data_IF_472030868010
#
_entry.id   IF_472030868010
#
_cell.length_a   1.000
_cell.length_b   1.000
_cell.length_c   1.000
_cell.angle_alpha   90.00
_cell.angle_beta   90.00
_cell.angle_gamma   90.00
#
_symmetry.space_group_name_H-M   'P 1'
#
loop_
_entity.id
_entity.type
_entity.pdbx_description
1 polymer ?
#
# COMPACT_ATOMS: atom_id res chain seq x y z
N UNK A 1 21.28 22.46 -0.76
CA UNK A 1 20.83 21.61 -1.83
C UNK A 1 19.51 22.07 -2.15
N UNK A 2 19.02 22.06 -3.78
CA UNK A 2 17.38 22.24 -3.60
C UNK A 2 16.34 21.19 -3.87
N UNK A 3 15.43 20.96 -2.92
CA UNK A 3 14.35 19.62 -2.89
C UNK A 3 13.23 20.23 -3.77
N UNK A 4 12.56 19.73 -4.64
CA UNK A 4 11.50 19.71 -5.18
C UNK A 4 10.51 19.06 -5.05
N UNK A 5 9.14 19.35 -4.82
CA UNK A 5 8.11 18.64 -4.79
C UNK A 5 7.10 18.92 -5.47
N UNK A 6 6.83 18.42 -7.07
CA UNK A 6 5.99 18.25 -7.52
C UNK A 6 4.42 17.85 -6.99
N UNK A 7 3.56 18.55 -7.42
CA UNK A 7 2.00 17.83 -7.39
C UNK A 7 1.91 16.83 -8.14
N UNK A 8 1.35 15.33 -7.75
CA UNK A 8 0.99 14.38 -8.20
C UNK A 8 0.00 14.23 -9.20
N UNK A 9 0.00 13.82 -10.31
CA UNK A 9 -0.40 14.26 -11.73
C UNK A 9 -0.79 12.73 -11.80
N UNK A 10 -1.12 11.21 -10.81
CA UNK A 10 -1.64 10.49 -11.50
C UNK A 10 -2.62 10.02 -11.03
N UNK A 11 -3.55 9.75 -11.56
CA UNK A 11 -5.18 9.72 -11.32
C UNK A 11 -5.56 9.21 -10.04
N UNK A 12 -6.32 9.73 -9.11
CA UNK A 12 -6.97 9.73 -7.91
C UNK A 12 -5.45 9.55 -6.65
N UNK A 13 -4.25 9.88 -7.21
CA UNK A 13 -3.28 10.50 -6.09
C UNK A 13 -3.53 12.01 -5.99
N UNK A 14 -3.85 11.74 -4.55
CA UNK A 14 -3.92 13.42 -3.82
C UNK A 14 -2.89 13.73 -2.88
N UNK A 15 -2.03 12.59 -2.87
CA UNK A 15 -0.80 13.09 -1.78
C UNK A 15 0.12 13.75 -2.30
N UNK A 16 0.99 13.94 -1.49
CA UNK A 16 2.16 15.03 -1.81
C UNK A 16 3.83 14.56 -1.35
N UNK A 17 4.84 14.36 -1.82
CA UNK A 17 5.94 13.97 -1.24
C UNK A 17 6.55 14.30 -0.21
N UNK A 18 6.08 15.64 0.63
CA UNK A 18 6.72 16.33 1.63
C UNK A 18 5.31 16.94 2.48
N UNK A 19 5.34 17.02 3.82
CA UNK A 19 4.32 17.45 4.27
C UNK A 19 4.77 18.63 4.80
N UNK A 20 4.12 19.99 5.09
CA UNK A 20 4.92 21.32 6.11
C UNK A 20 5.86 20.92 6.65
N UNK A 21 5.24 19.94 8.20
CA UNK A 21 6.53 19.95 9.37
C UNK A 21 7.81 18.76 8.37
N UNK A 22 8.06 18.40 7.49
CA UNK A 22 8.67 18.30 6.94
C UNK A 22 9.85 18.84 6.31
N UNK A 23 8.90 19.74 5.56
CA UNK A 23 9.98 20.81 4.74
C UNK A 23 10.05 21.80 5.38
N UNK A 24 9.54 21.92 6.79
CA UNK A 24 10.44 22.98 7.93
C UNK A 24 11.82 22.49 8.28
N UNK A 25 11.94 21.47 8.51
CA UNK A 25 12.85 20.61 8.92
C UNK A 25 13.99 20.46 7.85
N UNK A 26 13.76 20.69 6.71
CA UNK A 26 14.66 20.14 5.43
C UNK A 26 15.34 21.79 5.34
N UNK A 27 14.38 23.04 5.72
CA UNK A 27 14.91 24.23 5.31
C UNK A 27 15.36 25.11 6.64
N UNK A 28 15.19 24.43 8.08
CA UNK A 28 16.00 24.47 9.12
C UNK A 28 17.53 23.68 9.20
N UNK A 29 18.04 22.59 8.27
CA UNK A 29 18.64 22.46 8.01
C UNK A 29 19.60 22.59 6.44
N UNK A 30 19.34 24.05 6.05
CA UNK A 30 20.11 24.89 5.14
C UNK A 30 19.45 24.32 3.78
N UNK A 31 18.32 23.69 3.45
CA UNK A 31 17.73 23.43 2.50
C UNK A 31 16.71 24.20 1.57
N UNK A 32 16.80 24.20 0.29
CA UNK A 32 15.71 25.11 -0.37
C UNK A 32 14.73 24.29 -0.97
N UNK A 33 13.49 24.55 -0.49
CA UNK A 33 12.10 23.45 -0.46
C UNK A 33 11.39 24.35 -1.94
N UNK A 34 11.15 23.94 -2.45
CA UNK A 34 9.88 24.34 -3.91
C UNK A 34 9.31 23.47 -4.28
N UNK A 35 7.82 23.79 -3.81
CA UNK A 35 6.32 23.26 -3.87
C UNK A 35 5.44 23.83 -4.60
N UNK A 36 5.05 22.62 -5.70
CA UNK A 36 4.12 23.27 -6.36
C UNK A 36 2.80 23.92 -5.94
N UNK A 37 2.36 24.56 -6.33
CA UNK A 37 1.02 25.36 -6.22
C UNK A 37 -0.11 24.66 -6.32
N UNK A 38 -0.61 24.42 -5.37
CA UNK A 38 -1.62 23.45 -4.74
C UNK A 38 -1.54 22.30 -4.85
N UNK A 39 -0.26 21.35 -5.02
CA UNK A 39 0.15 20.51 -4.58
C UNK A 39 -0.25 19.62 -3.49
N UNK A 40 -0.23 19.95 -2.15
CA UNK A 40 -1.07 19.34 -0.95
C UNK A 40 -2.27 19.64 -0.46
N UNK A 41 -2.87 20.67 -1.29
CA UNK A 41 -4.63 20.83 -1.30
C UNK A 41 -5.44 20.14 -1.06
N UNK A 42 -5.68 18.90 -1.98
CA UNK A 42 -6.79 17.68 -1.64
C UNK A 42 -5.97 16.96 -0.38
N UNK A 43 -4.69 16.91 0.07
CA UNK A 43 -4.37 16.18 1.49
C UNK A 43 -4.27 16.94 2.43
N UNK A 44 -5.20 18.42 2.48
CA UNK A 44 -5.65 18.96 3.43
C UNK A 44 -4.42 19.85 3.74
N UNK A 45 -3.75 19.85 3.02
CA UNK A 45 -2.44 20.99 3.43
C UNK A 45 -2.41 22.41 1.91
N UNK A 46 -2.57 23.70 2.81
CA UNK A 46 -2.61 24.85 1.87
C UNK A 46 -1.37 25.27 1.53
N UNK A 47 -1.44 25.48 0.36
CA UNK A 47 -0.11 26.94 -0.04
C UNK A 47 0.59 27.74 1.50
N UNK A 48 -0.23 28.19 2.10
CA UNK A 48 0.24 29.52 3.04
C UNK A 48 0.68 28.51 4.05
N UNK A 49 0.48 26.93 4.08
CA UNK A 49 1.10 26.00 5.45
C UNK A 49 2.81 25.73 4.59
N UNK A 50 2.74 25.60 3.81
CA UNK A 50 4.34 25.27 3.16
C UNK A 50 4.91 26.84 3.29
N UNK A 51 4.37 27.95 2.74
CA UNK A 51 4.93 29.05 2.93
C UNK A 51 5.49 29.42 4.64
N UNK A 52 5.34 28.75 5.42
CA UNK A 52 5.00 29.55 7.14
C UNK A 52 6.14 28.06 7.44
N UNK A 53 6.42 27.22 6.33
CA UNK A 53 7.76 26.38 6.90
C UNK A 53 8.64 26.50 6.27
N UNK A 54 8.63 27.97 5.10
CA UNK A 54 9.55 28.09 4.55
C UNK A 54 10.50 27.58 2.96
N UNK A 55 9.12 26.93 2.89
CA UNK A 55 9.28 26.77 0.94
C UNK A 55 8.93 27.76 0.08
N UNK A 56 9.68 27.80 -1.31
CA UNK A 56 8.46 28.92 -2.28
C UNK A 56 7.37 27.88 -2.47
N UNK A 57 6.56 28.32 -3.01
CA UNK A 57 5.76 28.40 -4.26
C UNK A 57 5.90 28.28 -5.34
N UNK A 58 5.54 27.42 -6.58
CA UNK A 58 6.21 27.55 -7.78
C UNK A 58 5.39 26.60 -8.48
N UNK A 59 4.46 27.58 -9.38
CA UNK A 59 3.93 27.45 -10.46
C UNK A 59 3.09 26.41 -11.51
N UNK A 60 3.95 25.57 -11.56
CA UNK A 60 4.53 24.70 -12.52
C UNK A 60 5.49 23.55 -12.48
N UNK A 61 5.17 22.20 -12.65
CA UNK A 61 5.92 21.73 -12.76
C UNK A 61 7.74 21.57 -12.98
N UNK A 62 7.31 22.07 -14.22
CA UNK A 62 8.71 21.86 -15.29
C UNK A 62 9.49 22.99 -14.38
N UNK A 63 9.21 23.97 -14.08
CA UNK A 63 10.20 25.19 -12.47
C UNK A 63 11.18 24.28 -11.66
N UNK A 64 9.71 23.45 -11.31
CA UNK A 64 10.57 22.46 -10.34
C UNK A 64 12.02 21.34 -10.38
N UNK A 65 11.06 20.57 -11.76
CA UNK A 65 12.24 19.96 -12.00
C UNK A 65 13.86 20.99 -12.62
N UNK A 66 13.34 22.21 -13.18
CA UNK A 66 14.80 22.55 -13.71
C UNK A 66 15.21 22.97 -12.55
N UNK A 67 14.89 23.69 -11.43
CA UNK A 67 15.65 24.23 -10.41
C UNK A 67 16.02 23.25 -9.55
N UNK A 68 15.75 21.93 -9.42
CA UNK A 68 16.04 21.46 -8.25
C UNK A 68 16.77 20.10 -8.11
N UNK A 69 18.07 20.05 -7.27
CA UNK A 69 18.75 18.83 -7.39
C UNK A 69 17.97 17.48 -7.03
N UNK A 70 17.49 17.42 -6.35
CA UNK A 70 16.30 16.46 -5.79
C UNK A 70 14.96 16.59 -6.05
N UNK A 71 13.91 15.78 -7.02
CA UNK A 71 12.86 15.64 -6.72
C UNK A 71 12.26 14.63 -5.56
N UNK A 72 10.94 15.27 -4.86
CA UNK A 72 10.69 14.34 -3.99
C UNK A 72 8.94 13.79 -4.41
N UNK A 73 8.48 12.91 -4.63
CA UNK A 73 7.14 12.71 -5.09
C UNK A 73 6.64 11.28 -4.36
N UNK A 74 5.47 11.27 -4.23
CA UNK A 74 5.22 9.85 -3.84
C UNK A 74 4.79 8.79 -4.73
N UNK A 75 4.39 8.75 -5.86
CA UNK A 75 4.17 7.83 -6.93
C UNK A 75 5.35 7.96 -8.08
N UNK A 76 5.63 7.05 -8.74
CA UNK A 76 6.62 7.06 -9.96
C UNK A 76 5.97 8.23 -11.07
N UNK A 77 7.11 8.64 -11.55
CA UNK A 77 7.26 9.45 -12.81
C UNK A 77 6.04 8.84 -14.03
N UNK A 78 5.33 9.67 -14.50
CA UNK A 78 4.62 9.57 -15.24
C UNK A 78 5.54 9.59 -16.59
N UNK A 79 5.07 9.40 -18.30
CA UNK A 79 6.25 9.67 -19.29
C UNK A 79 6.33 11.36 -19.51
N UNK A 80 5.38 11.96 -18.91
CA UNK A 80 5.73 13.85 -19.39
C UNK A 80 6.52 14.48 -18.15
N UNK A 81 6.73 13.66 -17.05
CA UNK A 81 7.79 13.94 -16.10
C UNK A 81 9.12 13.31 -16.17
N UNK A 82 8.84 12.20 -16.90
CA UNK A 82 10.05 11.55 -16.97
C UNK A 82 10.83 12.18 -18.04
N UNK A 83 10.67 13.25 -19.16
CA UNK A 83 11.16 14.12 -19.88
C UNK A 83 11.57 14.96 -19.32
N UNK A 84 11.40 15.55 -18.32
CA UNK A 84 11.66 16.86 -17.46
C UNK A 84 13.16 16.02 -16.72
N UNK A 85 12.72 14.67 -16.07
CA UNK A 85 14.27 14.63 -15.16
C UNK A 85 15.56 14.61 -15.98
N UNK A 86 16.68 15.15 -15.10
CA UNK A 86 17.96 16.15 -15.83
C UNK A 86 18.85 14.66 -15.39
N UNK A 87 20.17 14.83 -16.34
CA UNK A 87 21.05 13.83 -16.09
C UNK A 87 21.64 14.33 -14.55
N UNK A 88 22.08 13.55 -13.96
CA UNK A 88 22.73 14.07 -12.37
C UNK A 88 21.51 14.58 -11.59
N UNK A 89 20.28 14.53 -11.69
CA UNK A 89 19.02 14.99 -11.16
C UNK A 89 18.72 13.84 -10.05
N UNK A 90 18.47 14.02 -8.64
CA UNK A 90 18.14 12.68 -7.83
C UNK A 90 16.30 12.60 -7.81
N UNK A 91 15.69 11.23 -8.19
CA UNK A 91 14.49 11.19 -8.04
C UNK A 91 14.01 10.26 -6.85
N UNK A 92 13.22 10.97 -5.80
CA UNK A 92 13.26 10.31 -4.64
C UNK A 92 11.54 9.44 -4.38
N UNK A 93 11.36 8.28 -4.54
CA UNK A 93 10.07 7.91 -4.68
C UNK A 93 9.71 6.67 -4.48
N UNK A 94 8.37 6.18 -4.93
CA UNK A 94 7.80 4.85 -4.63
C UNK A 94 7.87 4.39 -6.65
N UNK A 95 8.51 3.17 -7.25
CA UNK A 95 9.12 3.17 -8.45
C UNK A 95 8.28 2.07 -9.04
N UNK A 96 8.39 1.07 -8.52
CA UNK A 96 7.45 -0.27 -8.80
C UNK A 96 8.42 -0.79 -10.05
N UNK A 97 9.54 -0.64 -10.00
CA UNK A 97 10.39 -0.77 -11.69
C UNK A 97 9.92 -2.25 -12.09
N UNK A 98 9.90 -3.35 -11.43
CA UNK A 98 9.79 -4.75 -11.60
C UNK A 98 8.69 -5.18 -12.74
N UNK A 99 7.51 -4.17 -13.02
CA UNK A 99 6.52 -4.33 -13.34
C UNK A 99 5.93 -3.05 -14.48
N UNK A 100 6.88 -2.17 -14.54
CA UNK A 100 7.25 -0.73 -15.37
C UNK A 100 8.26 -1.14 -16.48
N UNK A 101 8.31 -1.70 -17.27
CA UNK A 101 9.20 -1.85 -18.23
C UNK A 101 9.87 -0.71 -19.19
N UNK A 102 8.66 -0.04 -19.66
CA UNK A 102 8.60 1.30 -19.88
C UNK A 102 9.60 2.39 -19.29
N UNK A 103 8.80 2.56 -17.90
CA UNK A 103 9.31 3.55 -17.08
C UNK A 103 10.70 3.61 -16.88
N UNK A 104 10.59 2.14 -16.85
CA UNK A 104 12.72 1.45 -16.23
C UNK A 104 13.73 2.37 -17.54
N UNK A 105 13.11 1.64 -18.65
CA UNK A 105 13.82 2.40 -19.75
C UNK A 105 13.84 3.77 -19.95
N UNK A 106 12.81 4.63 -19.69
CA UNK A 106 12.38 6.32 -19.52
C UNK A 106 13.84 6.74 -18.52
N UNK A 107 13.81 5.90 -17.49
CA UNK A 107 14.47 6.38 -16.46
C UNK A 107 15.88 6.13 -16.72
N UNK A 108 16.33 4.98 -17.42
CA UNK A 108 17.56 4.92 -17.66
C UNK A 108 18.26 5.54 -18.91
N UNK A 109 17.22 6.01 -19.19
CA UNK A 109 17.73 7.11 -20.66
C UNK A 109 17.60 9.03 -20.10
N UNK A 110 17.22 9.22 -19.49
CA UNK A 110 17.02 10.43 -17.98
C UNK A 110 18.59 10.56 -17.98
N UNK A 111 19.13 9.63 -17.50
CA UNK A 111 20.90 9.29 -16.76
C UNK A 111 20.21 10.12 -15.85
N UNK A 112 18.62 10.16 -14.44
CA UNK A 112 19.10 10.65 -13.36
C UNK A 112 19.11 9.26 -12.23
N UNK A 113 19.70 9.82 -11.30
CA UNK A 113 19.47 9.10 -10.13
C UNK A 113 18.24 8.57 -9.55
N UNK A 114 17.91 7.59 -9.09
CA UNK A 114 16.62 7.07 -8.77
C UNK A 114 17.06 6.13 -7.44
N UNK A 115 16.29 6.83 -6.59
CA UNK A 115 15.84 5.92 -5.33
C UNK A 115 14.70 5.73 -4.97
N UNK A 116 14.37 4.60 -4.77
CA UNK A 116 12.76 3.84 -4.82
C UNK A 116 13.06 3.30 -3.03
N UNK A 117 11.63 4.11 -3.12
CA UNK A 117 11.18 3.90 -1.67
C UNK A 117 11.15 2.68 -1.02
N UNK A 118 10.53 2.14 -1.63
CA UNK A 118 10.66 0.54 -1.62
C UNK A 118 11.68 -0.33 -1.40
N UNK A 119 12.80 -0.18 -1.92
CA UNK A 119 13.87 -0.81 -1.35
C UNK A 119 14.66 -0.05 -0.63
N UNK A 120 14.83 0.57 0.25
CA UNK A 120 15.83 1.36 1.11
C UNK A 120 15.79 0.35 2.42
N UNK A 121 16.70 -0.18 2.70
CA UNK A 121 16.66 -0.80 4.35
C UNK A 121 17.52 0.13 5.24
N UNK A 122 17.09 -0.58 6.57
CA UNK A 122 17.63 -0.06 7.54
C UNK A 122 18.75 -1.20 7.72
N UNK A 123 19.49 -1.11 8.81
CA UNK A 123 20.76 -1.80 9.09
C UNK A 123 20.41 -3.44 9.48
N UNK A 124 18.52 -3.65 10.00
CA UNK A 124 18.30 -4.85 9.78
C UNK A 124 17.99 -5.53 8.71
N UNK A 125 18.32 -4.67 7.51
CA UNK A 125 17.02 -5.28 6.53
C UNK A 125 15.53 -4.84 6.64
N UNK A 126 15.48 -4.44 6.93
CA UNK A 126 13.61 -3.76 7.07
C UNK A 126 13.82 -2.99 5.92
N UNK A 127 12.10 -2.77 5.89
CA UNK A 127 11.89 -1.75 4.70
C UNK A 127 10.86 -0.24 5.58
N UNK A 128 12.06 0.91 6.23
CA UNK A 128 11.48 1.70 7.18
C UNK A 128 10.58 2.50 6.28
N UNK A 129 10.78 3.04 4.53
CA UNK A 129 9.66 3.66 4.01
C UNK A 129 9.00 3.23 3.62
N UNK A 130 8.30 1.36 3.11
CA UNK A 130 7.63 0.79 3.05
C UNK A 130 6.59 0.29 3.89
N UNK A 131 7.42 -0.11 5.49
CA UNK A 131 6.38 -0.74 6.66
C UNK A 131 5.70 0.18 6.62
N UNK A 132 5.40 1.79 6.79
CA UNK A 132 3.86 2.76 6.99
C UNK A 132 2.44 2.38 6.10
N UNK A 133 3.34 1.98 4.76
CA UNK A 133 2.40 2.37 3.76
C UNK A 133 1.47 0.82 3.80
N UNK A 134 2.40 -0.21 4.24
CA UNK A 134 2.16 -1.91 3.88
C UNK A 134 1.21 -2.01 5.43
N UNK A 135 1.43 -1.31 6.47
CA UNK A 135 0.45 -1.15 7.53
C UNK A 135 -1.29 -0.32 7.45
N UNK A 136 -0.47 0.34 6.67
CA UNK A 136 -2.13 1.39 5.99
C UNK A 136 -3.03 0.49 5.26
N UNK A 137 -2.36 -0.24 4.36
CA UNK A 137 -2.87 -1.27 3.13
C UNK A 137 -3.73 -2.64 4.31
N UNK A 138 -2.94 -3.11 4.91
CA UNK A 138 -3.54 -3.90 5.95
C UNK A 138 -4.38 -3.87 6.86
N UNK A 139 -4.76 -2.31 7.01
CA UNK A 139 -5.94 -2.28 7.73
C UNK A 139 -6.64 -1.85 7.14
N UNK A 140 -6.65 -1.03 6.22
CA UNK A 140 -7.83 -1.33 5.20
C UNK A 140 -7.99 -2.40 4.49
N UNK A 141 -7.63 -3.24 3.97
CA UNK A 141 -7.46 -4.88 3.89
C UNK A 141 -9.07 -5.40 4.33
N UNK A 142 -9.01 -5.44 5.45
CA UNK A 142 -9.96 -5.39 6.37
C UNK A 142 -11.49 -4.91 6.70
N UNK A 143 -11.04 -3.85 6.31
CA UNK A 143 -12.47 -2.65 6.16
C UNK A 143 -13.06 -2.53 4.87
N UNK A 144 -12.00 -2.79 3.87
CA UNK A 144 -12.97 -2.93 2.76
C UNK A 144 -13.58 -4.18 2.27
N UNK A 145 -12.84 -5.21 2.85
CA UNK A 145 -13.42 -6.54 2.83
C UNK A 145 -14.49 -6.95 3.71
N UNK A 146 -14.76 -6.26 4.75
CA UNK A 146 -15.94 -6.03 5.54
C UNK A 146 -16.80 -5.24 4.75
N UNK A 147 -16.90 -4.58 4.40
CA UNK A 147 -18.09 -4.14 3.66
C UNK A 147 -18.13 -4.55 2.22
N UNK A 148 -17.13 -5.18 1.54
CA UNK A 148 -17.73 -6.17 0.27
C UNK A 148 -18.34 -7.64 0.60
N UNK A 149 -18.59 -7.69 2.28
CA UNK A 149 -19.39 -9.14 2.38
C UNK A 149 -20.93 -8.30 2.54
N UNK A 150 -21.37 -7.36 2.83
CA UNK A 150 -22.28 -7.03 2.80
C UNK A 150 -23.30 -7.11 1.36
N UNK A 151 -24.49 -7.21 0.98
CA UNK A 151 -25.43 -8.38 0.49
C UNK A 151 -25.33 -7.08 -0.88
N UNK A 152 -25.39 -5.63 -0.64
CA UNK A 152 -25.75 -4.78 -1.55
C UNK A 152 -24.46 -4.59 -2.34
N UNK A 153 -22.80 -5.05 -1.89
CA UNK A 153 -21.60 -5.07 -2.15
C UNK A 153 -21.92 -6.67 -2.89
N UNK A 154 -22.91 -7.35 -3.33
CA UNK A 154 -22.94 -8.36 -3.94
C UNK A 154 -22.32 -9.82 -3.29
N UNK A 155 -21.95 -9.21 -2.03
CA UNK A 155 -21.15 -10.41 -1.01
C UNK A 155 -21.83 -11.10 -0.14
N UNK A 156 -21.78 -12.36 0.79
CA UNK A 156 -22.69 -13.34 0.58
C UNK A 156 -23.58 -12.57 1.99
N UNK A 157 -24.00 -11.38 2.38
CA UNK A 157 -24.38 -10.60 3.28
C UNK A 157 -24.04 -11.28 5.09
N UNK A 158 -22.93 -11.20 5.07
CA UNK A 158 -21.91 -11.57 6.64
C UNK A 158 -21.50 -10.23 6.84
N UNK A 159 -21.99 -10.25 8.49
CA UNK A 159 -21.66 -9.16 9.60
C UNK A 159 -19.95 -9.72 9.96
N UNK A 160 -18.37 -9.26 9.51
CA UNK A 160 -18.03 -9.75 9.85
C UNK A 160 -17.34 -10.52 11.33
N UNK A 161 -18.10 -9.34 12.22
CA UNK A 161 -17.71 -9.42 13.64
C UNK A 161 -18.76 -10.17 14.48
N UNK A 162 -19.98 -11.06 13.65
CA UNK A 162 -21.28 -11.57 13.96
C UNK A 162 -22.16 -10.59 14.74
N UNK A 163 -23.08 -10.98 15.69
CA UNK A 163 -23.69 -10.71 16.22
C UNK A 163 -24.40 -11.25 17.45
N UNK A 164 -24.80 -10.67 18.42
CA UNK A 164 -25.55 -12.17 19.47
C UNK A 164 -25.96 -12.82 19.11
N UNK A 165 -25.79 -14.64 19.30
CA UNK A 165 -25.89 -15.70 18.95
C UNK A 165 -25.75 -16.19 17.72
N UNK A 166 -24.91 -15.13 17.00
CA UNK A 166 -24.37 -15.40 15.06
C UNK A 166 -22.65 -15.20 15.41
N UNK A 167 -22.35 -15.87 15.17
CA UNK A 167 -20.84 -16.05 15.13
C UNK A 167 -20.11 -15.44 14.00
N UNK A 168 -18.82 -14.47 14.20
CA UNK A 168 -18.81 -13.72 13.16
C UNK A 168 -17.76 -14.74 11.71
N UNK A 169 -17.59 -13.75 10.85
CA UNK A 169 -16.66 -14.22 9.99
C UNK A 169 -15.22 -14.79 9.91
N UNK A 170 -14.76 -15.77 9.15
CA UNK A 170 -13.39 -16.34 9.13
C UNK A 170 -12.59 -15.50 8.15
N UNK A 171 -11.53 -15.10 8.66
CA UNK A 171 -10.75 -14.25 7.80
C UNK A 171 -9.27 -15.01 7.84
N UNK A 172 -9.15 -15.48 6.59
CA UNK A 172 -7.46 -16.20 6.14
C UNK A 172 -7.12 -14.90 5.84
N UNK A 173 -5.45 -14.70 6.40
CA UNK A 173 -4.57 -13.66 6.09
C UNK A 173 -2.97 -14.44 5.14
N UNK A 174 -3.21 -14.32 4.17
CA UNK A 174 -1.87 -15.06 3.39
C UNK A 174 -0.72 -14.21 3.55
N UNK A 175 0.35 -14.60 3.90
CA UNK A 175 1.57 -13.79 4.56
C UNK A 175 0.87 -12.90 5.58
N UNK A 176 2.07 -13.39 6.89
CA UNK A 176 2.05 -12.37 8.57
C UNK A 176 3.32 -11.97 8.39
N UNK A 177 3.39 -10.83 7.27
CA UNK A 177 4.21 -9.52 7.05
C UNK A 177 3.57 -8.55 7.88
N UNK A 178 4.19 -7.18 7.35
CA UNK A 178 3.53 -6.16 7.78
C UNK A 178 2.03 -5.69 7.42
N UNK A 179 2.15 -6.21 6.20
CA UNK A 179 0.22 -6.19 5.60
C UNK A 179 -0.68 -6.93 6.86
N UNK A 180 -0.18 -8.09 6.61
CA UNK A 180 -0.71 -9.23 7.32
C UNK A 180 -0.76 -8.79 8.63
N UNK A 181 0.03 -8.89 9.45
CA UNK A 181 -0.43 -8.25 11.01
C UNK A 181 -1.21 -7.12 11.23
N UNK A 182 -1.29 -6.05 9.97
CA UNK A 182 -2.17 -4.83 10.53
C UNK A 182 -2.83 -5.30 10.25
N UNK A 183 -3.39 -6.57 9.15
CA UNK A 183 -4.96 -7.16 8.75
C UNK A 183 -5.53 -7.41 10.02
N UNK A 184 -4.63 -9.25 10.78
CA UNK A 184 -4.75 -9.08 11.87
C UNK A 184 -5.71 -8.68 13.16
N UNK A 185 -4.85 -7.32 13.22
CA UNK A 185 -5.29 -6.21 14.33
C UNK A 185 -6.91 -6.06 13.87
N UNK A 186 -6.92 -5.74 12.99
CA UNK A 186 -8.36 -4.85 12.59
C UNK A 186 -9.55 -6.29 12.82
N UNK A 187 -9.00 -7.53 11.82
CA UNK A 187 -9.88 -8.50 11.95
C UNK A 187 -10.08 -9.33 13.57
N UNK A 188 -9.36 -9.69 14.26
CA UNK A 188 -9.54 -9.37 15.53
C UNK A 188 -9.82 -8.25 16.35
N UNK A 189 -9.95 -6.93 15.87
CA UNK A 189 -10.35 -6.14 17.03
C UNK A 189 -12.30 -6.04 16.12
N UNK A 190 -12.21 -6.73 14.91
CA UNK A 190 -13.58 -6.97 14.59
C UNK A 190 -14.41 -8.32 14.85
N UNK A 191 -13.86 -8.90 16.00
CA UNK A 191 -13.75 -10.50 16.26
C UNK A 191 -14.47 -11.74 15.50
N UNK A 192 -13.86 -11.43 14.61
CA UNK A 192 -13.38 -12.11 13.52
C UNK A 192 -12.70 -13.57 13.95
N UNK A 193 -13.19 -14.97 13.18
CA UNK A 193 -12.47 -16.13 13.51
C UNK A 193 -10.89 -15.83 12.29
N UNK A 194 -9.42 -15.53 12.38
CA UNK A 194 -8.97 -14.73 12.01
C UNK A 194 -7.42 -16.23 11.77
N UNK A 195 -7.42 -16.54 10.73
CA UNK A 195 -6.11 -17.83 10.58
C UNK A 195 -5.19 -16.90 9.58
N UNK A 196 -3.43 -17.26 10.03
CA UNK A 196 -2.58 -16.26 9.79
C UNK A 196 -1.71 -17.15 8.90
N UNK A 197 -1.43 -17.22 7.84
CA UNK A 197 -0.35 -18.00 7.07
C UNK A 197 0.56 -17.79 6.87
N UNK A 198 2.11 -17.97 7.29
CA UNK A 198 3.56 -17.61 6.58
C UNK A 198 4.26 -18.89 6.46
N UNK A 199 5.10 -18.71 5.62
CA UNK A 199 6.17 -19.49 5.46
C UNK A 199 7.46 -19.81 6.64
N UNK A 200 7.75 -18.55 7.45
CA UNK A 200 8.38 -18.16 8.39
C UNK A 200 7.64 -18.75 9.98
N UNK A 201 8.19 -19.84 10.33
CA UNK A 201 7.68 -20.35 11.76
C UNK A 201 8.18 -19.61 13.04
N UNK A 202 9.08 -18.45 12.50
CA UNK A 202 9.72 -17.60 13.43
C UNK A 202 8.65 -16.53 13.52
N UNK A 203 8.36 -16.13 12.76
CA UNK A 203 6.99 -15.08 12.47
C UNK A 203 6.17 -15.33 12.84
N UNK A 204 5.47 -16.66 12.80
CA UNK A 204 4.25 -17.25 13.34
C UNK A 204 3.82 -17.58 14.81
N UNK A 205 5.31 -17.25 15.37
CA UNK A 205 5.52 -17.37 16.86
C UNK A 205 5.36 -15.93 17.46
N UNK A 206 5.92 -14.95 16.50
CA UNK A 206 6.34 -13.90 17.15
C UNK A 206 4.66 -13.27 17.24
N UNK A 207 3.67 -13.22 16.13
CA UNK A 207 2.68 -13.46 16.03
C UNK A 207 1.53 -13.57 16.94
N UNK A 208 1.79 -14.85 17.58
CA UNK A 208 1.41 -15.78 18.56
C UNK A 208 1.55 -15.24 19.66
N UNK A 209 2.94 -15.17 20.01
CA UNK A 209 3.32 -13.96 21.49
C UNK A 209 2.41 -12.55 21.55
N UNK A 210 2.40 -12.32 20.08
CA UNK A 210 1.59 -10.35 19.79
C UNK A 210 -0.35 -10.48 20.23
N UNK A 211 -0.64 -11.52 19.93
CA UNK A 211 -2.27 -11.71 19.63
C UNK A 211 -2.54 -12.71 20.32
N UNK A 212 -1.70 -13.50 20.50
CA UNK A 212 -2.18 -15.05 22.05
C UNK A 212 -3.63 -15.58 21.19
N UNK A 213 -4.66 -16.25 21.56
CA UNK A 213 -5.24 -17.14 20.97
C UNK A 213 -6.18 -16.76 19.96
N UNK A 214 -6.10 -15.29 19.85
CA UNK A 214 -6.96 -14.35 18.81
C UNK A 214 -6.89 -14.84 17.43
N UNK A 215 -5.51 -15.54 16.82
CA UNK A 215 -5.08 -16.03 15.92
C UNK A 215 -4.91 -17.17 15.98
N UNK A 216 -4.87 -17.91 14.66
CA UNK A 216 -5.00 -19.54 14.50
C UNK A 216 -3.91 -19.17 13.37
N UNK A 217 -2.28 -19.57 14.02
CA UNK A 217 -1.03 -19.69 12.98
C UNK A 217 -0.89 -20.79 12.12
N UNK A 218 -0.87 -20.72 11.10
CA UNK A 218 -0.88 -21.41 10.08
C UNK A 218 0.79 -21.59 8.97
N UNK A 219 1.45 -22.76 9.61
CA UNK A 219 2.80 -22.81 8.83
C UNK A 219 2.36 -23.22 7.43
N UNK A 220 2.87 -23.02 6.35
CA UNK A 220 2.09 -22.70 5.17
C UNK A 220 2.90 -24.21 4.21
N UNK A 221 3.36 -24.64 4.70
CA UNK A 221 4.21 -25.60 4.09
C UNK A 221 3.39 -27.25 4.40
N UNK A 222 2.53 -27.07 5.70
CA UNK A 222 2.28 -27.77 6.51
C UNK A 222 0.39 -28.17 6.30
N UNK A 223 -0.42 -27.22 5.75
CA UNK A 223 -1.65 -27.05 5.70
C UNK A 223 -2.29 -27.00 4.63
N UNK A 224 -3.23 -27.69 4.59
CA UNK A 224 -4.36 -27.64 3.42
C UNK A 224 -4.94 -26.82 3.30
N UNK A 225 -4.19 -26.10 2.34
CA UNK A 225 -4.80 -24.53 1.94
C UNK A 225 -6.07 -24.47 1.24
N UNK A 226 -6.54 -25.80 0.38
CA UNK A 226 -7.49 -26.07 -0.06
C UNK A 226 -8.79 -25.92 0.86
N UNK A 227 -8.72 -26.58 2.03
CA UNK A 227 -10.04 -26.61 3.14
C UNK A 227 -9.72 -25.46 3.74
N UNK A 228 -8.64 -24.49 3.84
CA UNK A 228 -8.61 -23.56 4.81
C UNK A 228 -9.69 -22.38 4.01
N UNK A 229 -8.91 -22.27 2.53
CA UNK A 229 -9.78 -21.09 1.86
C UNK A 229 -11.37 -21.52 2.03
N UNK A 230 -11.70 -22.72 1.51
CA UNK A 230 -13.38 -23.56 1.68
C UNK A 230 -13.61 -22.66 2.96
N UNK A 231 -13.19 -22.43 4.42
CA UNK A 231 -13.93 -21.97 5.28
C UNK A 231 -13.39 -20.39 5.27
N UNK A 232 -12.96 -19.94 4.48
CA UNK A 232 -13.16 -18.46 4.50
C UNK A 232 -14.01 -17.72 3.82
N UNK A 233 -14.80 -16.88 4.66
CA UNK A 233 -15.37 -15.90 4.03
C UNK A 233 -14.91 -13.93 3.40
N UNK A 234 -13.70 -13.75 3.94
CA UNK A 234 -12.78 -13.17 3.54
C UNK A 234 -10.98 -13.45 3.47
N UNK A 235 -10.68 -13.41 2.28
CA UNK A 235 -9.32 -13.56 2.25
C UNK A 235 -8.28 -12.76 1.91
N UNK A 236 -7.52 -12.02 2.70
CA UNK A 236 -6.77 -11.01 2.54
C UNK A 236 -5.04 -12.26 1.93
N UNK A 237 -4.35 -11.24 1.00
CA UNK A 237 -3.06 -11.65 0.45
C UNK A 237 -2.59 -10.08 0.32
N UNK A 238 -1.52 -10.53 1.47
CA UNK A 238 -0.91 -9.88 1.79
C UNK A 238 1.01 -10.46 1.98
N UNK A 239 0.94 -11.29 0.87
CA UNK A 239 2.61 -11.84 0.33
C UNK A 239 3.32 -10.59 -0.33
N UNK A 240 4.53 -10.52 0.33
CA UNK A 240 5.64 -9.30 -0.29
C UNK A 240 6.79 -10.51 -0.66
N UNK A 241 7.54 -10.22 -1.50
CA UNK A 241 8.77 -10.51 -2.17
C UNK A 241 9.46 -9.21 -2.60
N UNK A 242 10.33 -9.02 -2.00
CA UNK A 242 10.99 -7.54 -1.73
C UNK A 242 12.00 -7.52 -3.38
N UNK A 243 11.05 -6.82 -4.64
CA UNK A 243 11.72 -6.44 -5.49
C UNK A 243 11.21 -7.57 -6.97
N UNK A 244 10.52 -8.53 -6.59
CA UNK A 244 9.99 -9.57 -7.11
C UNK A 244 8.44 -9.36 -6.91
N UNK A 245 7.52 -10.46 -8.30
CA UNK A 245 6.74 -10.34 -8.36
C UNK A 245 5.71 -11.80 -7.28
N UNK A 246 4.70 -11.19 -6.73
CA UNK A 246 4.03 -12.07 -5.76
C UNK A 246 3.88 -13.47 -6.66
N UNK A 247 3.79 -14.25 -5.62
CA UNK A 247 3.60 -15.80 -6.18
C UNK A 247 2.27 -16.52 -6.32
N UNK A 248 1.94 -16.66 -7.17
CA UNK A 248 -0.04 -16.47 -7.14
C UNK A 248 0.03 -18.14 -6.11
N UNK A 249 -0.51 -18.02 -5.13
CA UNK A 249 -1.01 -18.48 -4.30
C UNK A 249 -2.39 -19.72 -4.10
N UNK A 250 -3.17 -18.72 -5.26
CA UNK A 250 -4.43 -19.19 -5.02
C UNK A 250 -4.68 -19.15 -6.90
N UNK A 251 -5.09 -20.13 -7.12
CA UNK A 251 -5.65 -20.56 -8.41
C UNK A 251 -7.19 -20.48 -9.25
N UNK A 252 -6.99 -19.94 -10.37
CA UNK A 252 -8.39 -19.99 -10.25
C UNK A 252 -9.61 -21.27 -9.96
N UNK A 253 -9.02 -22.64 -9.77
CA UNK A 253 -10.13 -23.93 -10.07
C UNK A 253 -9.90 -23.35 -7.76
N UNK A 254 -9.02 -22.99 -7.79
CA UNK A 254 -9.09 -22.95 -6.17
C UNK A 254 -10.53 -21.74 -5.39
N UNK A 255 -11.02 -20.93 -6.22
CA UNK A 255 -12.14 -20.24 -6.01
C UNK A 255 -13.44 -20.92 -6.23
N UNK A 256 -13.43 -21.83 -6.96
CA UNK A 256 -14.51 -23.25 -6.59
C UNK A 256 -15.02 -23.19 -5.26
N UNK A 257 -13.78 -23.47 -4.35
CA UNK A 257 -14.29 -24.18 -3.40
C UNK A 257 -14.63 -23.10 -2.47
N UNK A 258 -14.56 -21.67 -2.34
CA UNK A 258 -14.39 -20.91 -1.63
C UNK A 258 -15.89 -20.72 -1.77
N UNK A 259 -17.22 -20.15 -0.67
CA UNK A 259 -18.36 -19.66 -0.18
C UNK A 259 -18.58 -19.14 -1.34
N UNK A 260 -20.03 -18.68 -2.20
CA UNK A 260 -20.74 -18.48 -2.74
C UNK A 260 -20.67 -16.59 -2.04
N UNK A 261 -20.23 -15.25 -2.52
CA UNK A 261 -20.15 -14.31 -2.17
C UNK A 261 -19.32 -13.68 -1.23
N UNK A 262 -17.96 -14.86 -1.07
CA UNK A 262 -16.80 -14.86 -0.27
C UNK A 262 -15.88 -13.31 -1.04
N UNK A 263 -14.84 -13.18 -0.31
CA UNK A 263 -14.43 -11.33 -0.70
C UNK A 263 -12.49 -11.92 -0.59
N UNK A 264 -11.88 -11.26 -1.47
CA UNK A 264 -10.83 -11.69 -1.70
C UNK A 264 -10.25 -10.21 -1.99
N UNK A 265 -9.20 -9.73 -0.76
CA UNK A 265 -8.43 -8.36 -1.11
C UNK A 265 -7.27 -8.78 -1.03
N UNK A 266 -6.67 -8.68 -2.35
CA UNK A 266 -5.29 -8.63 -2.80
C UNK A 266 -4.55 -7.59 -2.59
N UNK A 267 -4.22 -7.59 -1.28
CA UNK A 267 -2.99 -5.96 -1.40
C UNK A 267 -1.89 -6.35 -2.00
N UNK A 268 -1.51 -8.02 -2.39
CA UNK A 268 -0.22 -7.79 -2.79
C UNK A 268 -0.07 -7.16 -4.63
N UNK A 269 -1.30 -6.95 -5.01
CA UNK A 269 -1.58 -6.59 -6.30
C UNK A 269 -0.55 -5.56 -7.28
N UNK A 270 -0.02 -4.58 -5.88
CA UNK A 270 0.62 -3.68 -6.89
C UNK A 270 2.61 -4.37 -6.95
N UNK A 271 2.21 -5.66 -7.09
CA UNK A 271 3.40 -6.44 -7.59
C UNK A 271 2.67 -7.92 -8.17
N UNK A 272 1.56 -7.83 -9.06
CA UNK A 272 1.15 -8.67 -9.75
C UNK A 272 -0.10 -9.52 -9.37
N UNK A 273 -0.29 -9.41 -7.67
CA UNK A 273 -0.91 -9.77 -6.76
C UNK A 273 -0.64 -11.77 -6.58
N UNK A 274 -1.47 -12.05 -5.50
CA UNK A 274 -1.57 -13.24 -5.51
C UNK A 274 -2.44 -14.24 -5.26
N UNK A 275 -3.19 -13.98 -6.09
CA UNK A 275 -4.24 -14.63 -6.71
C UNK A 275 -4.45 -14.27 -7.89
N UNK A 276 -4.42 -15.88 -8.73
CA UNK A 276 -4.56 -15.95 -10.51
C UNK A 276 -5.89 -15.01 -11.13
N UNK A 277 -6.94 -14.73 -10.74
CA UNK A 277 -7.49 -14.06 -11.07
C UNK A 277 -7.23 -12.60 -10.82
N UNK A 278 -6.63 -12.19 -9.98
CA UNK A 278 -6.04 -11.08 -9.28
C UNK A 278 -6.45 -9.93 -11.03
N UNK A 279 -6.18 -8.63 -10.56
CA UNK A 279 -6.38 -7.75 -11.72
C UNK A 279 -6.08 -6.64 -11.24
N UNK A 280 -5.26 -5.40 -11.35
CA UNK A 280 -5.84 -4.05 -10.76
C UNK A 280 -6.94 -3.48 -10.66
N UNK A 281 -7.44 -3.21 -9.89
CA UNK A 281 -8.56 -1.84 -9.38
C UNK A 281 -8.18 -0.45 -9.67
N UNK A 282 -9.12 0.30 -9.24
CA UNK A 282 -9.26 1.56 -8.70
C UNK A 282 -10.24 2.27 -7.69
N UNK A 283 -9.94 3.14 -6.89
CA UNK A 283 -10.85 3.68 -5.62
C UNK A 283 -12.06 3.93 -6.02
N UNK A 284 -12.27 4.13 -7.62
CA UNK A 284 -13.65 4.52 -8.61
C UNK A 284 -14.46 3.45 -8.28
N UNK A 285 -13.51 2.38 -9.02
CA UNK A 285 -14.39 0.83 -9.62
C UNK A 285 -13.07 -0.11 -8.75
N UNK A 286 -13.73 -0.69 -7.18
CA UNK A 286 -12.58 -1.03 -6.51
C UNK A 286 -12.95 -2.26 -6.61
N UNK A 287 -14.32 -3.43 -7.03
CA UNK A 287 -14.18 -4.69 -6.90
C UNK A 287 -14.98 -5.00 -8.79
N UNK A 288 -14.46 -6.47 -8.68
CA UNK A 288 -15.05 -7.11 -10.08
C UNK A 288 -15.37 -8.63 -9.18
N UNK A 289 -16.39 -9.49 -9.81
CA UNK A 289 -16.79 -10.87 -9.51
C UNK A 289 -16.00 -11.38 -10.59
N UNK A 290 -15.27 -12.82 -10.35
CA UNK A 290 -15.08 -14.07 -10.69
C UNK A 290 -15.57 -15.57 -9.95
N UNK A 291 -16.41 -16.47 -10.38
CA UNK A 291 -16.89 -17.58 -10.06
C UNK A 291 -17.53 -17.36 -8.66
N UNK A 292 -18.74 -15.97 -8.90
CA UNK A 292 -19.08 -15.57 -7.61
C UNK A 292 -18.26 -15.44 -6.61
N UNK A 293 -16.86 -14.87 -6.34
CA UNK A 293 -16.36 -14.59 -5.36
C UNK A 293 -15.83 -12.78 -5.83
N UNK A 294 -16.16 -11.94 -4.99
CA UNK A 294 -16.17 -11.04 -4.96
C UNK A 294 -14.60 -10.32 -5.15
N UNK A 295 -13.52 -9.81 -5.71
CA UNK A 295 -12.07 -9.25 -5.90
C UNK A 295 -12.04 -7.85 -5.69
N UNK A 296 -11.76 -7.28 -4.41
CA UNK A 296 -11.37 -6.05 -4.04
C UNK A 296 -9.40 -5.71 -4.54
N UNK A 297 -9.12 -5.91 -5.27
CA UNK A 297 -7.89 -5.63 -5.90
C UNK A 297 -7.50 -4.13 -6.33
N UNK A 298 -7.80 -2.83 -5.44
CA UNK A 298 -7.45 -1.70 -5.77
C UNK A 298 -5.90 -1.49 -5.22
N UNK A 299 -4.97 -0.71 -6.66
CA UNK A 299 -4.00 -0.53 -7.04
C UNK A 299 -3.80 0.75 -5.95
N UNK A 300 -2.51 0.77 -4.78
CA UNK A 300 -2.36 2.09 -3.98
C UNK A 300 -3.60 2.57 -3.24
N UNK A 301 -3.78 1.12 -2.59
CA UNK A 301 -5.11 1.66 -1.18
C UNK A 301 -4.70 2.40 -0.40
N UNK A 302 -3.53 3.02 0.00
CA UNK A 302 -3.08 3.81 0.74
C UNK A 302 -3.90 5.02 0.71
N UNK A 303 -3.81 5.41 -0.84
CA UNK A 303 -3.91 6.51 -1.44
C UNK A 303 -5.20 7.16 -0.58
N UNK A 304 -5.82 6.17 -0.58
CA UNK A 304 -7.46 6.22 -0.03
C UNK A 304 -7.73 7.05 1.11
N UNK A 305 -6.38 7.24 1.90
CA UNK A 305 -6.50 7.33 2.91
C UNK A 305 -5.21 8.57 3.38
N UNK A 306 -5.64 10.26 2.00
CA UNK A 306 -4.05 10.45 2.01
C UNK A 306 -3.43 11.34 2.93
N UNK A 307 -4.19 12.14 3.89
CA UNK A 307 -3.52 12.63 5.58
C UNK A 307 -2.44 11.53 6.10
N UNK A 308 -3.36 10.41 6.26
CA UNK A 308 -2.52 9.06 6.88
C UNK A 308 -1.80 9.08 6.56
N UNK A 309 -1.60 8.43 5.43
CA UNK A 309 -0.41 7.97 4.58
C UNK A 309 0.50 8.93 3.84
N UNK A 310 0.50 10.22 4.42
CA UNK A 310 1.61 11.03 4.10
C UNK A 310 2.49 11.37 5.17
N UNK A 311 1.55 11.81 6.50
CA UNK A 311 2.85 11.79 7.94
C UNK A 311 3.24 10.67 7.56
N UNK A 312 3.08 9.33 7.30
CA UNK A 312 3.93 7.82 7.57
C UNK A 312 5.17 8.01 5.98
N UNK A 313 4.89 8.44 5.28
CA UNK A 313 6.03 8.60 4.30
C UNK A 313 6.83 9.47 4.17
N UNK A 314 6.84 10.90 5.33
CA UNK A 314 7.52 12.56 5.56
C UNK A 314 8.03 12.14 7.16
N UNK A 315 7.45 11.33 7.58
CA UNK A 315 7.63 11.08 9.24
C UNK A 315 8.12 10.11 9.17
N UNK A 316 8.78 8.60 8.43
CA UNK A 316 8.77 7.50 9.10
C UNK A 316 9.63 7.10 10.46
N UNK A 317 10.25 8.00 10.96
CA UNK A 317 10.86 7.57 11.93
C UNK A 317 10.56 8.34 13.34
N UNK A 318 9.28 8.66 13.44
CA UNK A 318 8.44 9.39 14.37
C UNK A 318 7.97 8.19 15.31
N UNK A 319 8.31 8.41 16.61
CA UNK A 319 7.60 7.25 17.75
C UNK A 319 6.38 7.93 17.61
N UNK A 320 5.73 6.71 18.01
CA UNK A 320 4.23 6.89 17.86
C UNK A 320 3.91 6.71 19.62
#
# INVERSE_FOLDING_TARGET
MKIGVPKEIKPQETRIGLTPDSVKDLVLNGHEVLVENNGGFEAGFENSHYESAGAKIVDKAENIFDDSDIIVKVKEPLSAEVKMIKENQIVFTYLHLAAAKDLTEGLINSKGGCIAYETVTDQNGRLPLLAPMSAVAGRMSVQAGAHCLEKNQKGRGLLLGGAPGVDGGTVVILGGGVVGENAAIIATGMQAKVHVVDKSEKRLKELTQKFGDKIIPQQADNIDLKRLISEADLLVGGVLIPGAEAPKLITKDMLRLMKRGSVIVDVAIDQGGCVETSKPTTHANPTYIVDDIVHYCVANMPGGVPRLSLIHISEPTRPY
#
